data_IF_003007903242
#
_entry.id   IF_003007903242
#
_cell.length_a   1.000
_cell.length_b   1.000
_cell.length_c   1.000
_cell.angle_alpha   90.00
_cell.angle_beta   90.00
_cell.angle_gamma   90.00
#
_symmetry.space_group_name_H-M   'P 1'
#
loop_
_entity.id
_entity.type
_entity.pdbx_description
1 polymer ?
#
# COMPACT_ATOMS: atom_id res chain seq x y z
N UNK A 1 40.81 -26.21 -31.16
CA UNK A 1 39.98 -24.91 -31.59
C UNK A 1 40.00 -23.95 -30.26
N UNK A 2 40.88 -23.31 -30.15
CA UNK A 2 40.62 -22.46 -28.62
C UNK A 2 39.28 -21.39 -28.68
N UNK A 3 38.61 -20.75 -27.99
CA UNK A 3 37.49 -19.76 -28.10
C UNK A 3 38.75 -18.46 -27.86
N UNK A 4 38.21 -17.32 -28.72
CA UNK A 4 39.32 -16.19 -27.82
C UNK A 4 38.48 -15.46 -26.41
N UNK A 5 39.26 -14.97 -25.43
CA UNK A 5 39.12 -14.73 -24.28
C UNK A 5 38.62 -13.11 -24.29
N UNK A 6 37.12 -12.85 -23.69
CA UNK A 6 36.30 -11.74 -23.82
C UNK A 6 37.17 -10.35 -23.14
N UNK A 7 36.80 -9.72 -23.64
CA UNK A 7 37.20 -8.46 -23.18
C UNK A 7 36.32 -8.04 -21.25
N UNK A 8 37.57 -7.59 -20.72
CA UNK A 8 36.92 -7.60 -19.32
C UNK A 8 35.85 -5.85 -19.29
N UNK A 9 34.78 -5.56 -18.37
CA UNK A 9 34.46 -4.27 -18.73
C UNK A 9 34.78 -3.56 -17.57
N UNK A 10 35.49 -2.82 -17.87
CA UNK A 10 36.32 -1.57 -16.96
C UNK A 10 34.95 -1.04 -15.84
N UNK A 11 35.32 -0.76 -14.82
CA UNK A 11 34.62 -0.78 -13.64
C UNK A 11 33.82 1.22 -14.06
N UNK A 12 32.89 1.50 -13.57
CA UNK A 12 32.11 3.24 -14.15
C UNK A 12 32.52 2.97 -12.24
N UNK A 13 33.40 4.67 -12.43
CA UNK A 13 33.57 5.20 -11.00
C UNK A 13 32.40 6.12 -10.88
N UNK A 14 31.77 6.05 -10.17
CA UNK A 14 30.52 6.73 -9.54
C UNK A 14 31.02 7.95 -8.26
N UNK A 15 31.18 9.08 -8.86
CA UNK A 15 31.46 10.53 -8.20
C UNK A 15 30.53 11.17 -7.14
N UNK A 16 30.78 11.20 -5.70
CA UNK A 16 30.08 11.27 -4.67
C UNK A 16 30.03 12.42 -5.14
N UNK A 17 28.36 13.47 -5.21
CA UNK A 17 28.10 14.36 -4.88
C UNK A 17 28.17 14.84 -3.17
N UNK A 18 28.71 15.75 -2.90
CA UNK A 18 28.38 16.16 -1.79
C UNK A 18 27.37 17.48 -0.91
N UNK A 19 26.90 17.28 -0.11
CA UNK A 19 26.82 18.10 0.95
C UNK A 19 25.00 17.60 1.75
N UNK A 20 25.11 17.53 3.22
CA UNK A 20 23.69 17.71 4.24
C UNK A 20 23.05 18.77 4.08
N UNK A 21 21.86 18.71 3.66
CA UNK A 21 21.07 19.20 4.61
C UNK A 21 19.94 18.70 5.32
N UNK A 22 20.04 18.74 6.98
CA UNK A 22 19.25 18.05 7.84
C UNK A 22 18.21 18.60 7.63
N UNK A 23 16.87 17.58 7.63
CA UNK A 23 15.33 17.11 7.95
C UNK A 23 15.39 16.61 9.38
N UNK A 24 15.10 17.44 10.44
CA UNK A 24 14.76 17.39 11.71
C UNK A 24 13.52 16.31 11.74
N UNK A 25 13.60 15.29 12.74
CA UNK A 25 12.35 14.35 12.84
C UNK A 25 11.62 15.67 14.00
N UNK A 26 9.97 15.46 13.80
CA UNK A 26 9.40 15.91 14.55
C UNK A 26 8.26 14.81 15.16
N UNK A 27 8.85 14.44 16.11
CA UNK A 27 8.10 13.23 17.18
C UNK A 27 6.29 13.81 17.28
N UNK A 28 5.90 13.50 16.91
CA UNK A 28 4.26 13.70 17.37
C UNK A 28 3.74 13.18 18.04
N UNK A 29 3.57 12.79 19.40
CA UNK A 29 3.44 11.77 20.29
C UNK A 29 1.65 12.25 20.31
N UNK A 30 0.99 11.31 19.53
CA UNK A 30 -0.54 11.05 20.12
C UNK A 30 -1.12 10.84 21.16
N UNK A 31 -1.39 11.87 22.29
CA UNK A 31 -1.72 11.16 23.94
C UNK A 31 -3.20 10.62 23.75
N UNK A 32 -3.78 9.52 23.92
CA UNK A 32 -4.43 8.73 24.55
C UNK A 32 -5.79 9.35 24.64
N UNK A 33 -7.35 9.01 24.09
CA UNK A 33 -8.12 8.95 24.74
C UNK A 33 -8.93 7.64 25.33
N UNK A 34 -8.48 6.67 25.93
CA UNK A 34 -9.54 5.51 26.59
C UNK A 34 -10.09 5.65 27.63
N UNK A 35 -11.63 5.79 27.00
CA UNK A 35 -12.91 5.82 28.02
C UNK A 35 -12.81 4.07 28.40
N UNK A 36 -12.91 3.59 29.50
CA UNK A 36 -12.96 2.27 30.54
C UNK A 36 -13.63 1.29 30.17
N UNK A 37 -13.28 0.36 30.49
CA UNK A 37 -14.05 -0.75 30.76
C UNK A 37 -13.37 -1.66 31.99
N UNK A 38 -14.37 -1.99 33.06
CA UNK A 38 -13.69 -2.45 34.89
C UNK A 38 -13.80 -3.70 34.36
N UNK A 39 -12.47 -4.47 34.77
CA UNK A 39 -12.12 -6.37 34.66
C UNK A 39 -11.09 -6.45 35.88
N UNK A 40 -11.46 -6.85 37.22
CA UNK A 40 -10.54 -7.43 38.07
C UNK A 40 -9.63 -8.36 37.61
N UNK A 41 -8.27 -8.56 37.07
CA UNK A 41 -7.37 -9.54 37.93
C UNK A 41 -6.12 -9.06 38.66
N UNK A 42 -5.57 -9.28 39.54
CA UNK A 42 -4.72 -9.58 40.32
C UNK A 42 -3.38 -9.89 39.73
N UNK A 43 -2.30 -9.26 40.36
CA UNK A 43 -0.68 -10.13 40.31
C UNK A 43 0.43 -9.07 39.95
N UNK A 44 0.91 -8.78 41.03
CA UNK A 44 2.64 -8.52 40.81
C UNK A 44 3.08 -6.89 40.49
N UNK A 45 3.61 -6.38 41.61
CA UNK A 45 4.14 -5.21 41.30
C UNK A 45 5.87 -5.66 41.02
N UNK A 46 6.37 -4.96 40.48
CA UNK A 46 7.46 -5.14 40.61
C UNK A 46 8.28 -3.40 40.51
N UNK A 47 8.65 -3.03 42.01
CA UNK A 47 9.60 -1.91 41.79
C UNK A 47 10.64 -1.50 40.99
N UNK A 48 10.62 -0.02 40.52
CA UNK A 48 12.14 0.44 40.24
C UNK A 48 12.24 1.94 40.92
N UNK A 49 13.01 2.00 41.97
CA UNK A 49 12.70 3.45 42.28
C UNK A 49 14.06 4.48 42.09
N UNK A 50 13.52 5.59 41.54
CA UNK A 50 14.66 6.91 42.28
C UNK A 50 14.13 7.90 41.45
N UNK A 51 13.45 8.95 42.39
CA UNK A 51 13.34 10.38 42.04
C UNK A 51 14.99 11.38 42.04
N UNK A 52 14.59 12.06 41.12
CA UNK A 52 15.55 13.31 41.09
C UNK A 52 15.21 14.37 40.03
N UNK A 53 14.13 15.57 40.48
CA UNK A 53 14.40 16.90 41.31
C UNK A 53 14.78 17.71 40.41
N UNK A 54 13.98 19.30 40.51
CA UNK A 54 14.37 20.09 40.30
C UNK A 54 13.95 20.63 38.54
N UNK A 55 13.63 21.63 38.64
CA UNK A 55 13.27 22.47 39.02
C UNK A 55 12.10 23.89 38.43
N UNK A 56 11.06 24.37 38.94
CA UNK A 56 10.55 25.40 39.11
C UNK A 56 11.08 26.89 37.45
N UNK A 57 9.81 26.82 36.99
CA UNK A 57 9.81 27.85 36.68
C UNK A 57 8.56 28.66 35.74
N UNK A 58 7.21 29.31 36.27
CA UNK A 58 6.41 30.05 36.36
C UNK A 58 5.92 30.67 34.42
N UNK A 59 4.53 30.36 34.67
CA UNK A 59 3.52 31.32 34.18
C UNK A 59 3.70 32.14 32.41
N UNK A 60 2.34 32.78 32.01
CA UNK A 60 1.27 33.02 32.53
C UNK A 60 -0.18 32.17 31.56
N UNK A 61 -1.52 32.55 32.02
CA UNK A 61 -2.62 32.02 31.31
C UNK A 61 -2.53 33.11 30.17
N UNK A 62 -2.98 32.74 29.05
CA UNK A 62 -3.44 33.15 27.91
C UNK A 62 -4.62 33.20 27.52
N UNK A 63 -5.41 33.66 28.24
CA UNK A 63 -7.20 33.42 27.50
C UNK A 63 -6.89 34.06 26.46
N UNK A 64 -7.36 33.14 24.74
CA UNK A 64 -7.47 33.73 23.65
C UNK A 64 -8.82 33.51 23.21
N UNK A 65 -9.74 35.26 23.51
CA UNK A 65 -10.75 35.73 23.25
C UNK A 65 -11.66 34.43 21.33
N UNK A 66 -12.37 34.20 21.77
CA UNK A 66 -13.35 33.51 20.82
C UNK A 66 -13.78 35.15 19.68
N UNK A 67 -13.43 35.75 18.64
CA UNK A 67 -14.48 36.57 18.02
C UNK A 67 -15.53 35.82 17.40
N UNK A 68 -16.55 35.76 17.70
CA UNK A 68 -17.76 35.27 16.33
C UNK A 68 -17.64 36.22 15.25
N UNK A 69 -16.81 35.93 14.47
CA UNK A 69 -17.61 36.89 13.08
C UNK A 69 -18.69 36.77 12.46
N UNK A 70 -19.85 37.36 13.18
CA UNK A 70 -21.25 37.24 12.18
C UNK A 70 -21.06 37.99 11.13
N UNK A 71 -21.63 36.27 9.64
CA UNK A 71 -21.32 36.39 8.64
C UNK A 71 -22.66 36.98 8.63
N UNK A 72 -23.09 38.79 7.96
CA UNK A 72 -24.03 38.62 7.20
C UNK A 72 -24.46 38.46 6.03
N UNK A 73 -25.37 37.75 6.17
CA UNK A 73 -25.54 37.21 4.46
C UNK A 73 -26.42 38.09 4.37
N UNK A 74 -26.03 38.84 3.62
CA UNK A 74 -26.92 39.98 2.06
C UNK A 74 -27.60 39.18 1.08
N UNK A 75 -28.34 38.91 0.74
CA UNK A 75 -29.32 38.18 0.11
C UNK A 75 -29.43 39.62 -1.15
N UNK A 76 -28.07 39.18 -2.28
CA UNK A 76 -28.54 39.98 -3.20
C UNK A 76 -28.86 38.73 -4.40
N UNK A 77 -29.93 39.07 -4.46
CA UNK A 77 -30.74 37.75 -5.77
C UNK A 77 -30.23 38.78 -6.98
N UNK A 78 -28.93 37.86 -7.84
CA UNK A 78 -29.11 37.92 -9.64
C UNK A 78 -27.78 37.31 -9.75
N UNK A 79 -27.42 36.23 -10.48
CA UNK A 79 -26.09 35.69 -10.88
C UNK A 79 -26.22 33.82 -10.51
N UNK A 80 -27.60 33.40 -11.14
CA UNK A 80 -27.45 31.84 -11.08
C UNK A 80 -26.95 31.55 -12.31
N UNK A 81 -25.65 31.07 -12.39
CA UNK A 81 -25.28 30.13 -13.14
C UNK A 81 -23.78 30.14 -12.63
N UNK A 82 -23.60 28.96 -11.60
CA UNK A 82 -21.98 29.04 -11.92
C UNK A 82 -21.82 27.69 -10.48
N UNK A 83 -20.58 26.92 -10.68
CA UNK A 83 -20.10 25.89 -9.82
C UNK A 83 -21.21 24.89 -9.86
N UNK A 84 -21.50 23.73 -10.98
CA UNK A 84 -22.07 22.78 -11.04
C UNK A 84 -21.29 21.56 -11.27
N UNK A 85 -19.60 21.67 -11.21
CA UNK A 85 -18.86 20.76 -12.39
C UNK A 85 -17.67 20.14 -11.25
N UNK A 86 -17.64 20.07 -9.98
CA UNK A 86 -16.84 19.82 -9.21
C UNK A 86 -17.40 18.80 -8.11
N UNK A 87 -17.06 17.22 -8.40
CA UNK A 87 -17.96 16.48 -7.97
C UNK A 87 -17.54 14.92 -8.38
N UNK A 88 -17.16 14.52 -9.14
CA UNK A 88 -16.88 13.52 -9.88
C UNK A 88 -15.61 12.71 -9.88
N UNK A 89 -14.77 12.83 -8.66
CA UNK A 89 -13.46 12.63 -8.26
C UNK A 89 -14.13 10.69 -7.69
N UNK A 90 -14.17 10.36 -8.36
CA UNK A 90 -14.40 8.47 -8.00
C UNK A 90 -13.31 7.85 -7.78
N UNK A 91 -13.21 7.66 -5.90
CA UNK A 91 -12.16 6.87 -5.28
C UNK A 91 -12.93 5.01 -5.10
N UNK A 92 -12.18 4.55 -6.23
CA UNK A 92 -12.42 3.07 -6.55
C UNK A 92 -11.17 2.78 -5.79
N UNK A 93 -9.78 3.04 -5.12
CA UNK A 93 -9.14 2.48 -3.99
C UNK A 93 -8.72 3.56 -2.72
N UNK A 94 -9.00 3.21 -1.95
CA UNK A 94 -8.89 3.44 -0.72
C UNK A 94 -7.51 4.32 0.36
N UNK A 95 -6.59 3.21 -0.42
CA UNK A 95 -5.32 3.16 0.21
C UNK A 95 -4.25 4.74 0.15
N UNK A 96 -3.24 5.04 0.21
CA UNK A 96 -2.35 5.62 -0.22
C UNK A 96 -1.90 5.40 -1.35
N UNK A 97 -1.52 6.43 -2.34
CA UNK A 97 -1.04 5.68 -3.66
C UNK A 97 0.76 5.03 -3.78
N UNK A 98 0.45 4.35 -4.62
CA UNK A 98 2.60 4.13 -4.49
C UNK A 98 3.26 4.65 -4.31
N UNK A 99 4.01 4.35 -3.46
CA UNK A 99 5.46 4.77 -2.91
C UNK A 99 6.57 3.94 -2.79
N UNK A 100 7.74 4.08 -3.64
CA UNK A 100 8.53 2.84 -3.77
C UNK A 100 9.33 2.89 -2.80
N UNK A 101 9.30 3.91 -1.74
CA UNK A 101 10.18 3.84 -0.22
C UNK A 101 9.59 3.58 1.01
N UNK A 102 8.24 2.90 0.80
CA UNK A 102 7.29 2.57 1.76
C UNK A 102 7.76 1.42 2.87
N UNK A 103 8.27 0.52 2.17
CA UNK A 103 8.61 -0.62 2.66
C UNK A 103 10.35 -0.71 2.09
N UNK A 104 10.96 -0.84 2.92
CA UNK A 104 12.58 -0.09 2.29
C UNK A 104 13.24 -2.30 2.94
N UNK A 105 13.77 -2.80 1.92
CA UNK A 105 14.44 -3.95 1.95
C UNK A 105 15.44 -4.01 2.84
N UNK A 106 15.51 -5.13 3.62
CA UNK A 106 17.03 -4.69 5.02
C UNK A 106 18.01 -5.70 4.62
N UNK A 107 19.54 -6.18 5.25
CA UNK A 107 20.21 -6.93 4.88
C UNK A 107 19.68 -8.47 4.95
N UNK A 108 18.49 -8.74 5.50
CA UNK A 108 17.82 -9.99 5.09
C UNK A 108 16.45 -10.42 5.14
N UNK A 109 15.79 -9.07 4.49
CA UNK A 109 14.46 -9.13 3.75
C UNK A 109 14.65 -8.79 2.49
N UNK A 110 13.90 -9.46 1.63
CA UNK A 110 13.71 -8.62 0.38
C UNK A 110 12.02 -8.26 0.25
N UNK A 111 11.45 -7.22 -0.47
CA UNK A 111 10.52 -6.67 -0.55
C UNK A 111 9.46 -7.38 -2.08
N UNK A 112 8.20 -8.30 -1.89
CA UNK A 112 7.39 -8.12 -3.21
C UNK A 112 6.64 -7.01 -3.03
N UNK A 113 6.36 -6.87 -4.69
CA UNK A 113 5.36 -5.94 -4.71
C UNK A 113 4.23 -7.15 -5.42
N UNK A 114 3.19 -7.80 -4.84
CA UNK A 114 2.03 -7.98 -5.75
C UNK A 114 1.02 -6.65 -5.91
N UNK A 115 0.66 -6.89 -7.32
CA UNK A 115 -0.38 -5.45 -7.46
C UNK A 115 -1.06 -6.20 -9.02
N UNK A 116 -2.41 -5.04 -9.18
CA UNK A 116 -3.35 -5.48 -10.23
C UNK A 116 -3.16 -4.27 -10.62
N UNK A 117 -3.04 -3.87 -11.91
CA UNK A 117 -3.49 -2.46 -12.71
C UNK A 117 -5.15 -2.04 -12.86
N UNK A 118 -5.04 -0.86 -13.03
CA UNK A 118 -6.50 -0.36 -13.29
C UNK A 118 -7.14 -0.79 -13.71
N UNK A 119 -6.50 -1.35 -14.90
CA UNK A 119 -7.37 -1.89 -16.07
C UNK A 119 -8.67 -1.39 -17.24
N UNK A 120 -9.26 -1.66 -17.61
CA UNK A 120 -10.68 -1.10 -18.05
C UNK A 120 -11.72 -1.72 -16.96
N UNK A 121 -12.83 -1.02 -17.15
CA UNK A 121 -13.45 -1.29 -16.29
C UNK A 121 -14.88 -2.14 -16.83
N UNK A 122 -14.99 -2.32 -18.27
CA UNK A 122 -15.76 -3.41 -18.99
C UNK A 122 -14.67 -5.32 -18.86
N UNK A 123 -13.34 -4.96 -19.14
CA UNK A 123 -13.18 -6.27 -18.75
C UNK A 123 -12.47 -7.02 -17.46
N UNK A 124 -12.27 -5.72 -16.24
CA UNK A 124 -11.88 -6.13 -14.93
C UNK A 124 -12.97 -7.52 -14.15
N UNK A 125 -12.63 -8.61 -14.57
CA UNK A 125 -13.11 -9.59 -13.42
C UNK A 125 -13.02 -9.53 -12.15
N UNK A 126 -13.40 -10.24 -11.16
CA UNK A 126 -13.39 -10.31 -9.54
C UNK A 126 -11.93 -10.26 -9.35
N UNK A 127 -12.55 -9.76 -8.09
CA UNK A 127 -11.20 -9.27 -6.63
C UNK A 127 -10.44 -10.22 -6.72
N UNK A 128 -9.21 -10.76 -6.69
CA UNK A 128 -8.91 -12.57 -6.78
C UNK A 128 -8.16 -12.48 -5.17
N UNK A 129 -7.61 -13.37 -4.01
CA UNK A 129 -7.54 -13.19 -2.77
C UNK A 129 -6.01 -14.15 -2.99
N UNK A 130 -5.70 -12.98 -2.46
CA UNK A 130 -4.01 -12.84 -2.89
C UNK A 130 -3.34 -13.75 -1.68
N UNK A 131 -2.32 -14.53 -1.73
CA UNK A 131 -1.56 -15.37 -0.58
C UNK A 131 -0.19 -15.30 -0.72
N UNK A 132 0.71 -14.89 0.35
CA UNK A 132 2.30 -15.24 -0.09
C UNK A 132 2.64 -15.95 0.61
N UNK A 133 3.54 -16.62 0.77
CA UNK A 133 3.63 -17.95 1.71
C UNK A 133 3.08 -18.59 2.60
N UNK A 134 1.73 -18.36 2.54
CA UNK A 134 0.40 -19.14 2.91
C UNK A 134 -0.53 -18.11 3.54
N UNK A 135 0.33 -16.72 4.03
CA UNK A 135 -0.03 -15.86 4.48
C UNK A 135 -0.75 -14.87 3.72
N UNK A 136 -2.66 -14.76 3.89
CA UNK A 136 -3.48 -13.98 3.10
C UNK A 136 -3.26 -12.94 3.63
N UNK A 137 -3.34 -11.87 2.04
CA UNK A 137 -3.52 -10.92 2.27
C UNK A 137 -5.01 -9.77 1.94
N UNK A 138 -5.92 -10.81 1.60
CA UNK A 138 -6.92 -10.49 1.33
C UNK A 138 -7.31 -10.45 -0.36
N UNK A 139 -8.55 -9.63 -0.39
CA UNK A 139 -8.94 -9.77 -2.12
C UNK A 139 -7.99 -8.22 -2.68
N UNK A 140 -7.39 -8.53 -3.53
CA UNK A 140 -7.36 -7.56 -4.54
C UNK A 140 -7.81 -6.82 -5.35
N UNK A 141 -8.02 -5.47 -5.13
CA UNK A 141 -8.95 -4.75 -5.87
C UNK A 141 -8.25 -4.42 -7.26
N UNK A 142 -8.69 -4.10 -8.29
CA UNK A 142 -8.61 -3.57 -9.05
C UNK A 142 -7.54 -1.78 -8.99
N UNK A 143 -6.60 -2.20 -9.54
CA UNK A 143 -5.86 -0.64 -9.14
C UNK A 143 -5.03 -0.54 -8.07
N UNK A 144 -5.08 -1.96 -7.08
CA UNK A 144 -4.30 -2.19 -5.94
C UNK A 144 -3.68 -2.87 -6.13
N UNK A 145 -2.47 -2.07 -4.71
CA UNK A 145 -0.98 -3.54 -4.60
C UNK A 145 -1.03 -3.68 -3.14
N UNK A 146 -0.38 -4.51 -2.99
CA UNK A 146 0.30 -5.08 -1.44
C UNK A 146 1.46 -5.16 -1.62
N UNK A 147 2.42 -4.90 -0.64
CA UNK A 147 3.67 -4.71 -0.13
C UNK A 147 4.38 -5.66 0.59
N UNK A 148 5.01 -6.75 0.70
CA UNK A 148 5.46 -7.63 1.90
C UNK A 148 7.16 -7.73 2.02
N UNK A 149 7.49 -7.42 2.86
CA UNK A 149 8.66 -7.91 3.51
C UNK A 149 8.99 -9.48 3.76
N UNK A 150 9.33 -10.06 3.32
CA UNK A 150 9.54 -11.44 2.98
C UNK A 150 11.57 -12.04 3.15
N UNK A 151 11.82 -13.13 4.05
CA UNK A 151 13.28 -13.70 3.88
C UNK A 151 13.49 -13.76 2.91
N UNK A 152 14.71 -14.15 2.63
CA UNK A 152 15.61 -14.14 1.28
C UNK A 152 15.25 -15.61 1.06
N UNK A 153 14.68 -16.21 -0.15
CA UNK A 153 14.75 -17.58 -0.44
C UNK A 153 13.43 -17.48 -1.74
N UNK A 154 12.56 -18.56 -2.12
CA UNK A 154 12.01 -19.03 -2.99
C UNK A 154 10.68 -18.96 -2.32
N UNK A 155 9.43 -17.29 -2.51
CA UNK A 155 8.60 -17.32 -2.04
C UNK A 155 7.16 -17.42 -3.21
N UNK A 156 5.99 -18.39 -2.85
CA UNK A 156 5.49 -18.72 -3.54
C UNK A 156 4.17 -17.42 -3.31
N UNK A 157 4.03 -16.38 -4.11
CA UNK A 157 2.91 -15.94 -4.42
C UNK A 157 1.64 -16.74 -4.99
N UNK A 158 0.65 -17.02 -4.25
CA UNK A 158 -0.81 -17.58 -5.09
C UNK A 158 -2.00 -16.19 -5.11
N UNK A 159 -2.48 -16.98 -5.78
CA UNK A 159 -4.03 -15.86 -6.11
C UNK A 159 -4.72 -16.89 -6.30
N UNK A 160 -6.30 -16.69 -5.99
CA UNK A 160 -7.20 -17.50 -6.13
C UNK A 160 -8.72 -17.03 -6.19
N UNK A 161 -9.54 -17.10 -7.57
CA UNK A 161 -10.97 -16.40 -7.54
C UNK A 161 -11.60 -16.70 -5.65
N UNK A 162 -12.39 -15.61 -5.91
CA UNK A 162 -13.76 -15.96 -4.77
C UNK A 162 -14.40 -16.91 -5.72
N UNK A 163 -15.14 -18.03 -4.32
CA UNK A 163 -15.88 -19.13 -5.35
C UNK A 163 -17.32 -18.62 -5.66
N UNK A 164 -17.23 -18.17 -7.06
CA UNK A 164 -18.20 -18.23 -7.84
C UNK A 164 -18.70 -19.49 -7.80
N UNK A 165 -19.82 -19.97 -6.92
CA UNK A 165 -20.91 -20.78 -6.38
C UNK A 165 -20.82 -22.35 -7.06
N UNK A 166 -20.55 -22.44 -8.09
CA UNK A 166 -20.79 -23.26 -9.75
C UNK A 166 -19.16 -24.11 -10.02
N UNK A 167 -17.99 -23.26 -9.42
CA UNK A 167 -16.72 -24.11 -10.27
C UNK A 167 -15.63 -23.89 -8.97
N UNK A 168 -14.87 -25.06 -8.95
CA UNK A 168 -13.46 -24.83 -8.23
C UNK A 168 -12.89 -23.78 -9.09
N UNK A 169 -12.37 -22.72 -8.56
CA UNK A 169 -11.49 -22.08 -8.88
C UNK A 169 -10.10 -22.66 -8.60
N UNK A 170 -9.41 -23.09 -9.36
CA UNK A 170 -7.74 -23.33 -9.63
C UNK A 170 -6.76 -22.41 -9.23
N UNK A 171 -6.22 -22.26 -8.23
CA UNK A 171 -5.49 -21.43 -7.81
C UNK A 171 -4.40 -21.38 -9.01
N UNK A 172 -4.08 -20.36 -9.07
CA UNK A 172 -2.58 -19.83 -9.96
C UNK A 172 -1.32 -19.22 -8.93
N UNK A 173 -0.02 -19.63 -8.97
CA UNK A 173 0.88 -19.56 -8.02
C UNK A 173 1.75 -18.92 -9.45
N UNK A 174 2.99 -18.36 -9.15
CA UNK A 174 3.94 -18.20 -9.23
C UNK A 174 5.21 -18.02 -8.14
N UNK A 175 6.27 -19.10 -8.12
CA UNK A 175 7.70 -19.05 -7.11
C UNK A 175 8.69 -17.52 -7.92
N UNK A 176 8.75 -16.17 -6.95
CA UNK A 176 9.93 -16.13 -7.09
C UNK A 176 11.02 -15.64 -6.14
N UNK A 177 12.02 -15.70 -6.50
CA UNK A 177 13.16 -16.02 -6.00
C UNK A 177 14.08 -14.33 -5.13
N UNK A 178 13.62 -14.47 -4.38
CA UNK A 178 13.69 -13.24 -3.67
C UNK A 178 15.24 -13.03 -2.86
N UNK A 179 15.75 -12.22 -3.23
CA UNK A 179 17.03 -11.84 -2.73
C UNK A 179 16.96 -10.85 -1.59
N UNK A 180 18.13 -10.96 -0.31
CA UNK A 180 18.00 -9.38 0.43
C UNK A 180 18.09 -8.23 -0.15
N UNK A 181 17.54 -7.22 0.04
CA UNK A 181 17.99 -6.04 -0.19
C UNK A 181 17.34 -5.47 -1.59
N UNK A 182 16.23 -6.74 -1.98
CA UNK A 182 15.99 -6.44 -3.36
C UNK A 182 14.77 -6.48 -3.58
N UNK A 183 14.14 -5.86 -4.74
CA UNK A 183 12.53 -5.72 -4.57
C UNK A 183 12.09 -6.28 -5.85
N UNK A 184 11.03 -7.04 -5.66
CA UNK A 184 10.28 -8.11 -6.95
C UNK A 184 9.31 -7.97 -6.94
N UNK A 185 8.64 -7.86 -8.61
CA UNK A 185 7.16 -7.21 -8.83
C UNK A 185 6.29 -8.66 -9.40
N UNK A 186 5.23 -8.56 -9.00
CA UNK A 186 4.28 -9.50 -9.20
C UNK A 186 3.08 -9.08 -9.83
N UNK A 187 2.80 -9.02 -11.25
CA UNK A 187 1.36 -8.46 -11.78
C UNK A 187 0.68 -9.89 -11.84
N UNK A 188 -1.00 -9.47 -11.49
CA UNK A 188 -1.82 -10.44 -11.40
C UNK A 188 -3.20 -9.21 -12.22
N UNK A 189 -3.21 -10.20 -13.17
CA UNK A 189 -4.18 -10.10 -14.24
C UNK A 189 -5.67 -10.77 -14.04
N UNK A 190 -7.17 -10.32 -13.93
CA UNK A 190 -8.33 -11.20 -14.34
C UNK A 190 -8.60 -10.55 -14.84
N UNK A 191 -9.39 -11.50 -16.13
CA UNK A 191 -9.96 -10.42 -17.26
C UNK A 191 -11.12 -11.45 -17.86
N UNK A 192 -12.16 -10.92 -17.75
CA UNK A 192 -13.51 -11.49 -18.31
C UNK A 192 -13.00 -11.92 -19.77
N UNK A 193 -13.45 -13.11 -20.32
CA UNK A 193 -13.13 -13.52 -21.74
C UNK A 193 -13.93 -14.17 -22.28
N UNK A 194 -15.17 -14.01 -21.22
CA UNK A 194 -16.76 -14.81 -22.26
C UNK A 194 -17.87 -14.15 -21.18
N UNK A 195 -19.05 -13.43 -21.72
CA UNK A 195 -20.28 -13.56 -20.24
C UNK A 195 -21.55 -13.86 -21.57
N UNK A 196 -21.76 -15.08 -20.97
CA UNK A 196 -23.40 -15.36 -21.61
C UNK A 196 -24.72 -15.31 -20.75
N UNK A 197 -26.07 -15.65 -21.87
CA UNK A 197 -27.14 -15.33 -20.84
C UNK A 197 -27.99 -16.26 -21.29
N UNK A 198 -27.38 -17.84 -21.68
CA UNK A 198 -27.89 -18.06 -22.84
C UNK A 198 -29.75 -18.94 -21.62
N UNK A 199 -28.78 -19.92 -20.49
CA UNK A 199 -29.59 -20.46 -19.15
C UNK A 199 -29.78 -19.83 -17.79
N UNK A 200 -28.94 -18.62 -18.01
CA UNK A 200 -28.06 -18.00 -16.80
C UNK A 200 -27.21 -17.58 -17.31
N UNK A 201 -26.83 -16.58 -15.97
CA UNK A 201 -25.65 -15.53 -16.04
C UNK A 201 -24.18 -16.32 -16.21
N UNK A 202 -23.55 -16.53 -17.04
CA UNK A 202 -22.19 -17.42 -17.21
C UNK A 202 -21.26 -16.02 -17.20
N UNK A 203 -20.25 -16.22 -16.53
CA UNK A 203 -19.00 -15.55 -16.96
C UNK A 203 -17.67 -15.99 -16.85
N UNK A 204 -17.40 -16.35 -18.07
CA UNK A 204 -15.65 -16.95 -18.05
C UNK A 204 -14.62 -16.42 -18.04
N UNK A 205 -13.67 -16.66 -16.91
CA UNK A 205 -12.99 -15.36 -16.13
C UNK A 205 -11.31 -16.32 -16.26
N UNK A 206 -10.61 -15.31 -17.08
CA UNK A 206 -8.77 -15.83 -16.70
C UNK A 206 -8.22 -15.12 -15.55
N UNK A 207 -7.55 -15.79 -15.11
CA UNK A 207 -6.49 -15.52 -14.08
C UNK A 207 -5.08 -15.57 -14.55
N UNK A 208 -3.93 -14.78 -14.75
CA UNK A 208 -2.58 -14.76 -14.93
C UNK A 208 -1.90 -14.44 -14.12
N UNK A 209 -1.21 -14.92 -13.47
CA UNK A 209 0.29 -14.33 -12.61
C UNK A 209 1.51 -14.25 -12.89
N UNK A 210 2.17 -13.30 -12.63
CA UNK A 210 3.59 -13.49 -13.29
C UNK A 210 4.37 -12.24 -13.26
N UNK A 211 5.88 -12.79 -12.95
CA UNK A 211 7.18 -11.84 -12.17
C UNK A 211 7.38 -11.17 -13.45
N UNK A 212 7.62 -9.64 -13.09
CA UNK A 212 7.71 -8.83 -13.93
C UNK A 212 9.03 -8.18 -13.68
N UNK A 213 9.37 -7.23 -14.93
CA UNK A 213 10.84 -6.51 -14.44
C UNK A 213 10.12 -4.80 -13.99
N UNK A 214 10.91 -4.23 -13.08
CA UNK A 214 11.26 -3.22 -12.30
C UNK A 214 10.96 -2.33 -12.95
N UNK A 215 11.20 -1.70 -14.30
CA UNK A 215 10.41 -1.00 -14.81
C UNK A 215 9.49 -0.65 -15.90
N UNK A 216 8.67 -2.01 -16.02
CA UNK A 216 7.59 -2.35 -16.34
C UNK A 216 6.43 -2.17 -14.96
N UNK A 217 7.18 -2.82 -14.05
CA UNK A 217 6.40 -2.17 -13.02
C UNK A 217 6.11 -0.88 -12.47
N UNK A 218 6.80 -0.18 -12.57
CA UNK A 218 7.13 0.89 -12.01
C UNK A 218 5.79 1.82 -12.90
N UNK A 219 6.08 2.02 -14.24
CA UNK A 219 4.77 2.42 -14.88
C UNK A 219 3.29 1.82 -14.55
N UNK A 220 3.23 0.59 -14.14
CA UNK A 220 1.87 0.30 -13.69
C UNK A 220 1.74 0.41 -12.66
N UNK A 221 2.61 0.55 -11.30
CA UNK A 221 2.18 0.60 -10.01
C UNK A 221 1.81 2.16 -9.89
N UNK A 222 2.16 3.43 -10.76
CA UNK A 222 2.19 4.89 -10.87
C UNK A 222 0.61 5.28 -10.19
N UNK A 223 -0.31 4.15 -11.11
CA UNK A 223 -1.74 4.39 -11.14
C UNK A 223 -2.46 3.39 -9.84
N UNK A 224 -1.59 2.79 -8.93
CA UNK A 224 -1.78 1.69 -8.15
C UNK A 224 -2.58 2.52 -6.46
N UNK A 225 -2.76 1.49 -5.93
CA UNK A 225 -2.98 2.34 -4.71
C UNK A 225 -2.81 1.39 -3.58
N UNK A 226 -2.72 1.58 -2.15
CA UNK A 226 -2.41 0.57 -1.43
C UNK A 226 -3.75 -0.93 -1.04
N UNK A 227 -3.44 -2.03 -1.38
CA UNK A 227 -4.98 -2.52 -0.84
C UNK A 227 -5.23 -2.17 1.08
N UNK A 228 -6.54 -2.08 1.09
CA UNK A 228 -7.29 -1.79 2.61
C UNK A 228 -8.24 -1.80 2.58
#
# INVERSE_FOLDING_TARGET
MASPPMPMATPIRCRRAASPRQIRCFCRSLRRRSRGRTGNNSGIATFCPNPAQNCLSHRPCGWRAKTRKTIRQSTSRRGALGFLLAGVAGCTAKGPAYQPANIVPTSSTGVIYVYRPSGTVATRGESPFVTIDGKSYGAMKTGAYIAAAVPEGNVKVTVQQSVLLVLPAIPKSVDVAVVAGTTSYVRVDQNIIDAGVTEGVTVAQEVAIEEVTSEQAQQELETTRLNG
#
